data_IF_632830476545
#
_entry.id   IF_632830476545
#
_cell.length_a   1.000
_cell.length_b   1.000
_cell.length_c   1.000
_cell.angle_alpha   90.00
_cell.angle_beta   90.00
_cell.angle_gamma   90.00
#
_symmetry.space_group_name_H-M   'P 1'
#
loop_
_entity.id
_entity.type
_entity.pdbx_description
1 polymer ?
#
# COMPACT_ATOMS: atom_id res chain seq x y z
N UNK A 1 -5.22 -0.79 29.55
CA UNK A 1 -5.65 -0.14 28.02
C UNK A 1 -5.26 0.60 27.23
N UNK A 2 -4.25 1.21 26.99
CA UNK A 2 -3.44 1.89 26.41
C UNK A 2 -2.44 0.89 25.21
N UNK A 3 -2.12 -0.13 26.28
CA UNK A 3 -1.49 -1.08 25.34
C UNK A 3 -2.03 -2.01 24.80
N UNK A 4 -3.40 -2.11 25.22
CA UNK A 4 -4.14 -2.97 23.93
C UNK A 4 -4.63 -2.22 22.83
N UNK A 5 -5.07 -1.08 23.09
CA UNK A 5 -5.13 -0.24 22.11
C UNK A 5 -3.96 0.14 20.79
N UNK A 6 -2.85 -0.11 21.44
CA UNK A 6 -1.84 0.38 20.51
C UNK A 6 -1.14 -0.88 20.01
N UNK A 7 -1.61 -1.97 20.32
CA UNK A 7 -1.55 -3.22 19.58
C UNK A 7 -2.43 -3.72 18.71
N UNK A 8 -3.73 -2.93 19.13
CA UNK A 8 -5.13 -3.51 17.86
C UNK A 8 -4.57 -2.27 16.73
N UNK A 9 -3.81 -1.09 17.00
CA UNK A 9 -3.20 0.06 15.63
C UNK A 9 -2.42 -0.72 14.90
N UNK A 10 -1.39 -1.35 15.61
CA UNK A 10 -0.07 -1.60 14.86
C UNK A 10 -0.36 -2.90 14.06
N UNK A 11 0.10 -3.09 12.74
CA UNK A 11 0.25 -3.83 12.22
C UNK A 11 0.82 -5.24 12.40
N UNK A 12 0.93 -6.49 11.81
CA UNK A 12 1.93 -7.55 12.33
C UNK A 12 3.23 -7.13 11.94
N UNK A 13 3.82 -7.24 12.87
CA UNK A 13 5.18 -6.69 13.20
C UNK A 13 6.15 -7.79 12.49
N UNK A 14 6.18 -8.87 11.95
CA UNK A 14 6.52 -10.28 11.70
C UNK A 14 6.65 -9.67 9.79
N UNK A 15 5.07 -9.61 9.67
CA UNK A 15 5.06 -8.80 8.09
C UNK A 15 5.73 -7.45 7.67
N UNK A 16 6.13 -6.96 8.45
CA UNK A 16 6.17 -5.61 8.33
C UNK A 16 7.94 -5.54 7.83
N UNK A 17 8.19 -6.83 9.25
CA UNK A 17 9.68 -6.80 8.59
C UNK A 17 10.31 -7.41 7.46
N UNK A 18 9.22 -8.46 7.22
CA UNK A 18 9.50 -9.11 6.02
C UNK A 18 9.59 -8.67 4.76
N UNK A 19 8.11 -7.52 5.02
CA UNK A 19 8.16 -6.71 3.61
C UNK A 19 9.41 -5.91 3.27
N UNK A 20 10.27 -4.90 4.06
CA UNK A 20 11.25 -4.62 4.87
C UNK A 20 12.05 -5.37 3.67
N UNK A 21 12.49 -5.82 4.42
CA UNK A 21 13.65 -6.66 4.65
C UNK A 21 13.76 -7.78 3.29
N UNK A 22 12.69 -8.05 2.43
CA UNK A 22 12.55 -8.14 1.03
C UNK A 22 12.99 -7.45 0.05
N UNK A 23 12.91 -6.10 0.56
CA UNK A 23 12.89 -4.96 -0.34
C UNK A 23 11.77 -4.97 -1.43
N UNK A 24 10.46 -4.92 -0.88
CA UNK A 24 9.57 -5.08 -1.54
C UNK A 24 8.69 -3.52 -1.19
N UNK A 25 9.54 -2.66 -0.67
CA UNK A 25 8.60 -1.41 -0.22
C UNK A 25 9.31 -0.78 -1.47
N UNK A 26 8.61 0.29 -3.01
CA UNK A 26 9.73 0.72 -3.99
C UNK A 26 9.06 2.46 -4.00
N UNK A 27 9.65 3.14 -4.43
CA UNK A 27 9.42 4.75 -4.59
C UNK A 27 9.82 5.05 -6.16
N UNK A 28 8.68 5.42 -6.77
CA UNK A 28 8.86 5.71 -8.32
C UNK A 28 8.94 7.07 -8.55
N UNK A 29 9.88 7.64 -8.68
CA UNK A 29 10.50 8.52 -8.78
C UNK A 29 10.15 9.58 -10.63
N UNK A 30 9.73 10.45 -10.69
CA UNK A 30 8.96 10.76 -11.66
C UNK A 30 9.82 12.27 -11.99
N UNK A 31 10.61 12.65 -13.24
CA UNK A 31 11.84 13.48 -13.44
C UNK A 31 11.45 14.60 -15.11
N UNK A 32 11.48 15.66 -14.59
CA UNK A 32 11.98 16.63 -13.56
C UNK A 32 11.09 16.84 -12.66
N UNK A 33 9.71 16.75 -12.79
CA UNK A 33 8.91 17.66 -11.74
C UNK A 33 8.92 16.16 -10.44
N UNK A 34 9.60 15.36 -10.31
CA UNK A 34 9.60 15.24 -8.88
C UNK A 34 8.57 14.33 -8.20
N UNK A 35 7.66 14.22 -8.61
CA UNK A 35 6.66 13.38 -8.13
C UNK A 35 7.32 12.50 -8.16
N UNK A 36 6.00 11.24 -6.76
CA UNK A 36 6.25 9.89 -6.54
C UNK A 36 5.66 8.95 -6.12
N UNK A 37 5.38 7.96 -6.51
CA UNK A 37 4.35 6.96 -6.20
C UNK A 37 5.28 5.80 -5.55
N UNK A 38 4.53 6.01 -4.24
CA UNK A 38 4.91 4.11 -3.52
C UNK A 38 4.05 3.04 -3.57
N UNK A 39 4.41 1.83 -3.78
CA UNK A 39 4.03 0.54 -4.29
C UNK A 39 4.56 -0.39 -3.02
N UNK A 40 3.89 -1.85 -2.59
CA UNK A 40 3.98 -2.76 -2.35
C UNK A 40 4.14 -3.65 -2.69
N UNK A 41 5.07 -4.59 -2.99
CA UNK A 41 5.06 -5.61 -4.01
C UNK A 41 4.00 -6.63 -2.86
N UNK A 42 3.04 -6.95 -4.05
CA UNK A 42 2.14 -7.87 -3.26
C UNK A 42 2.73 -9.38 -3.64
N UNK A 43 2.14 -10.62 -3.63
CA UNK A 43 2.06 -12.11 -4.09
C UNK A 43 1.46 -12.04 -5.57
N UNK A 44 0.39 -11.15 -5.98
CA UNK A 44 -0.11 -10.98 -6.93
C UNK A 44 -0.20 -10.16 -7.53
N UNK A 45 0.07 -8.77 -7.12
CA UNK A 45 -0.13 -7.73 -7.44
C UNK A 45 0.12 -6.58 -6.08
N UNK A 46 0.82 -5.47 -7.31
CA UNK A 46 1.35 -4.42 -6.06
C UNK A 46 0.49 -3.67 -5.43
N UNK A 47 0.55 -2.99 -4.19
CA UNK A 47 -0.30 -2.18 -3.63
C UNK A 47 0.41 -0.62 -3.55
N UNK A 48 -1.04 0.03 -4.14
CA UNK A 48 -0.77 1.33 -3.90
C UNK A 48 -0.41 1.97 -2.62
N UNK A 49 0.19 2.67 -1.72
CA UNK A 49 0.16 3.19 -0.68
C UNK A 49 0.39 4.85 -0.97
N UNK A 50 -0.05 5.72 -0.19
CA UNK A 50 0.26 7.24 0.16
C UNK A 50 0.10 7.51 1.57
N UNK A 51 1.59 7.98 1.99
CA UNK A 51 2.28 8.52 2.74
C UNK A 51 1.83 9.74 3.56
N UNK A 52 1.20 10.01 2.75
CA UNK A 52 0.93 11.92 3.56
C UNK A 52 -0.26 11.61 3.85
N UNK A 53 -1.19 11.19 2.91
CA UNK A 53 -2.50 10.42 3.44
C UNK A 53 -2.55 9.04 3.33
N UNK A 54 -3.02 9.01 5.08
CA UNK A 54 -2.36 7.37 4.94
C UNK A 54 -3.48 6.53 4.07
N UNK A 55 -2.96 5.90 3.40
CA UNK A 55 -4.45 5.33 2.25
C UNK A 55 -3.23 4.04 1.78
N UNK A 56 -3.44 2.74 1.57
CA UNK A 56 -3.65 1.31 0.97
C UNK A 56 -4.62 0.81 0.48
N UNK A 57 -4.36 0.12 -0.76
CA UNK A 57 -5.31 -0.35 -1.71
C UNK A 57 -5.71 -1.90 -1.45
N UNK A 58 -4.85 -2.09 0.00
CA UNK A 58 -4.91 -3.50 0.07
C UNK A 58 -6.16 -3.89 0.85
N UNK A 59 -6.88 -4.70 0.89
CA UNK A 59 -8.04 -5.39 1.16
C UNK A 59 -8.12 -5.11 3.42
N UNK A 60 -7.36 -5.03 3.80
CA UNK A 60 -6.94 -5.04 4.87
C UNK A 60 -7.41 -3.82 5.38
N UNK A 61 -6.97 -2.46 4.29
CA UNK A 61 -6.98 -1.63 4.87
C UNK A 61 -8.19 -0.92 5.04
N UNK A 62 -9.26 -1.63 3.90
CA UNK A 62 -10.45 -1.34 3.42
C UNK A 62 -11.48 -1.51 4.64
N UNK A 63 -11.01 -3.03 4.90
CA UNK A 63 -12.12 -3.35 6.02
C UNK A 63 -11.52 -2.74 7.52
N UNK A 64 -10.66 -2.39 7.94
CA UNK A 64 -9.93 -1.63 9.06
C UNK A 64 -11.14 -0.30 9.20
N UNK A 65 -11.01 0.85 7.68
CA UNK A 65 -11.70 1.60 7.63
C UNK A 65 -12.99 1.42 7.54
N UNK A 66 -13.94 0.49 7.45
CA UNK A 66 -15.38 0.77 7.15
C UNK A 66 -15.61 0.02 8.67
N UNK A 67 -14.64 -0.94 9.02
CA UNK A 67 -15.07 -0.99 10.40
C UNK A 67 -14.76 -0.07 11.97
N UNK A 68 -14.27 1.38 11.35
CA UNK A 68 -14.10 2.34 12.26
C UNK A 68 -12.15 1.77 13.21
N UNK A 69 -11.82 0.98 12.28
CA UNK A 69 -10.49 0.53 13.39
C UNK A 69 -9.08 1.62 12.52
N UNK A 70 -8.22 1.41 13.38
CA UNK A 70 -6.84 1.73 12.86
C UNK A 70 -6.54 1.81 11.59
N UNK A 71 -6.42 3.31 10.99
CA UNK A 71 -6.39 3.70 9.40
C UNK A 71 -4.93 3.38 8.86
N UNK A 72 -4.88 1.80 9.54
CA UNK A 72 -3.38 1.22 8.58
C UNK A 72 -3.18 0.04 8.69
N UNK A 73 -2.15 -0.60 7.79
CA UNK A 73 -1.90 -2.07 7.61
C UNK A 73 -0.18 -2.42 7.37
N UNK A 74 -0.35 -3.49 7.32
CA UNK A 74 1.12 -4.10 7.57
C UNK A 74 2.03 -3.28 5.81
N UNK A 75 1.42 -3.35 4.79
CA UNK A 75 2.07 -2.78 3.63
C UNK A 75 2.50 -1.08 4.12
N UNK A 76 1.38 -0.44 4.64
CA UNK A 76 1.34 1.65 5.14
C UNK A 76 2.54 1.31 5.96
N UNK A 77 2.43 0.47 7.01
CA UNK A 77 3.57 0.67 7.89
C UNK A 77 5.09 0.03 7.16
N UNK A 78 4.98 -0.84 6.78
CA UNK A 78 6.42 -0.97 6.18
C UNK A 78 6.82 -0.24 5.33
N UNK A 79 5.94 0.55 4.35
CA UNK A 79 6.67 1.56 3.45
C UNK A 79 7.07 2.94 4.19
N UNK A 80 6.37 3.38 5.90
CA UNK A 80 6.87 4.42 6.45
C UNK A 80 8.39 3.80 6.65
N UNK A 81 8.20 2.33 7.80
CA UNK A 81 9.88 1.97 7.84
C UNK A 81 10.91 2.30 6.95
N UNK A 82 10.67 1.64 5.58
CA UNK A 82 11.67 1.45 4.35
C UNK A 82 11.75 2.99 4.07
N UNK A 83 10.76 4.16 4.46
CA UNK A 83 10.92 5.30 3.95
C UNK A 83 12.06 6.36 5.13
N UNK A 84 11.87 5.64 6.34
CA UNK A 84 12.32 6.38 7.52
C UNK A 84 14.08 5.67 7.47
N UNK A 85 14.02 4.15 7.28
CA UNK A 85 15.80 3.59 7.31
C UNK A 85 15.98 3.59 5.72
N UNK A 86 15.70 4.43 4.81
CA UNK A 86 16.29 4.31 3.35
C UNK A 86 15.98 2.84 2.66
N UNK A 87 15.40 1.78 3.31
CA UNK A 87 15.48 0.52 2.58
C UNK A 87 14.63 -0.13 1.90
N UNK A 88 13.98 1.51 0.91
CA UNK A 88 13.06 1.28 -0.64
C UNK A 88 14.21 0.94 -1.97
N UNK A 89 13.66 0.47 -2.71
CA UNK A 89 13.86 0.43 -4.10
C UNK A 89 13.69 1.48 -4.96
N UNK A 90 14.61 2.59 -5.42
CA UNK A 90 14.05 3.62 -5.86
C UNK A 90 14.12 3.65 -7.50
N UNK A 91 13.01 3.27 -8.12
CA UNK A 91 12.99 3.83 -9.58
C UNK A 91 12.57 5.21 -10.09
N UNK A 92 13.36 5.43 -11.03
CA UNK A 92 13.62 6.66 -11.80
C UNK A 92 12.74 6.45 -13.19
N UNK A 93 11.90 7.57 -13.75
CA UNK A 93 11.01 7.48 -14.59
C UNK A 93 10.81 8.74 -14.92
N UNK A 94 10.49 9.10 -16.39
CA UNK A 94 10.46 10.65 -17.16
C UNK A 94 8.90 10.78 -16.93
N UNK A 95 8.66 12.37 -16.88
CA UNK A 95 6.98 12.66 -16.66
C UNK A 95 6.29 11.92 -17.45
N UNK A 96 6.60 11.49 -18.58
CA UNK A 96 5.34 11.22 -19.73
C UNK A 96 5.48 9.91 -19.09
N UNK A 97 6.11 9.02 -18.39
CA UNK A 97 6.04 7.55 -18.09
C UNK A 97 4.90 7.55 -16.78
N UNK A 98 4.78 8.46 -15.99
CA UNK A 98 3.65 9.15 -15.21
C UNK A 98 1.96 8.58 -15.05
N UNK A 99 1.28 8.85 -16.14
CA UNK A 99 0.09 8.72 -16.65
C UNK A 99 0.03 7.16 -17.05
N UNK A 100 0.88 6.56 -17.56
CA UNK A 100 0.97 4.67 -17.68
C UNK A 100 1.11 4.60 -16.54
N UNK A 101 2.42 4.67 -15.82
CA UNK A 101 1.68 4.05 -14.41
C UNK A 101 0.85 4.11 -13.34
N UNK A 102 0.42 5.28 -13.95
CA UNK A 102 -1.25 5.89 -12.85
C UNK A 102 -2.21 4.83 -13.20
N UNK A 103 -2.60 4.94 -14.27
CA UNK A 103 -3.29 3.94 -15.68
C UNK A 103 -2.84 2.36 -14.80
N UNK A 104 -2.48 1.78 -14.90
CA UNK A 104 -1.70 0.51 -14.46
C UNK A 104 -2.48 0.23 -12.79
N UNK A 105 -2.26 1.98 -12.29
CA UNK A 105 -2.76 1.10 -10.45
C UNK A 105 -4.07 1.48 -10.46
N UNK A 106 -4.78 2.37 -11.60
CA UNK A 106 -6.54 2.35 -11.53
C UNK A 106 -6.97 1.30 -12.31
N UNK A 107 -6.36 0.06 -12.98
CA UNK A 107 -6.82 -1.07 -13.49
C UNK A 107 -7.00 -1.99 -12.73
N UNK A 108 -5.90 -1.70 -11.60
CA UNK A 108 -5.75 -3.15 -10.70
C UNK A 108 -6.41 -2.58 -9.86
N UNK A 109 -6.75 -1.34 -9.47
CA UNK A 109 -7.91 -1.24 -8.41
C UNK A 109 -9.44 -1.77 -8.74
N UNK A 110 -9.57 -1.39 -10.08
CA UNK A 110 -10.73 -1.71 -10.67
C UNK A 110 -11.20 -3.37 -10.60
N UNK A 111 -10.22 -3.69 -11.20
CA UNK A 111 -10.22 -5.51 -11.23
C UNK A 111 -10.87 -6.43 -9.97
N UNK A 112 -9.63 -5.22 -8.63
CA UNK A 112 -10.27 -5.81 -7.44
C UNK A 112 -11.61 -5.38 -6.90
N UNK A 113 -12.24 -4.13 -7.05
CA UNK A 113 -13.61 -3.73 -6.65
C UNK A 113 -14.28 -4.98 -7.45
N UNK A 114 -13.97 -5.45 -8.67
CA UNK A 114 -14.78 -6.05 -9.58
C UNK A 114 -15.19 -7.43 -8.61
N UNK A 115 -13.59 -8.25 -8.38
CA UNK A 115 -13.65 -9.35 -7.46
C UNK A 115 -14.77 -8.84 -6.08
N UNK A 116 -14.39 -8.19 -5.21
CA UNK A 116 -15.27 -8.11 -4.15
C UNK A 116 -16.45 -7.72 -4.57
N UNK A 117 -17.27 -7.14 -5.46
CA UNK A 117 -18.85 -7.34 -5.95
C UNK A 117 -18.95 -8.83 -5.97
N UNK A 118 -18.53 -9.31 -6.95
CA UNK A 118 -18.88 -10.63 -6.88
C UNK A 118 -19.08 -11.73 -5.97
N UNK A 119 -17.88 -11.73 -5.22
CA UNK A 119 -17.98 -12.02 -3.92
C UNK A 119 -19.07 -11.78 -2.96
N UNK A 120 -19.55 -10.57 -2.65
CA UNK A 120 -20.36 -10.43 -1.87
C UNK A 120 -21.76 -10.51 -3.03
N UNK A 121 -21.90 -10.72 -4.20
CA UNK A 121 -23.45 -11.39 -4.59
C UNK A 121 -23.40 -13.07 -4.38
N UNK A 122 -22.54 -13.37 -4.65
CA UNK A 122 -22.57 -15.02 -3.73
C UNK A 122 -22.63 -14.82 -2.97
N UNK A 123 -22.48 -14.11 -1.52
CA UNK A 123 -22.60 -14.15 -0.11
C UNK A 123 -24.08 -13.73 0.18
N UNK A 124 -25.28 -13.10 -0.98
CA UNK A 124 -26.38 -13.12 -0.52
C UNK A 124 -27.33 -14.26 -0.90
#
# INVERSE_FOLDING_TARGET
MWLVILKARLADRSKVDDVVKAGRVKRHVFKPSGREIWTVVGSRIDHFVDLEQPYCSCKDFYYHLIRGLAHTCYHLEAARIAKQTNTYCEITFSDEEYQDLLKAILNDLTAKRKRYRVKEDIQK
#
